data_IF_774399262529
#
_entry.id   IF_774399262529
#
_cell.length_a   1.000
_cell.length_b   1.000
_cell.length_c   1.000
_cell.angle_alpha   90.00
_cell.angle_beta   90.00
_cell.angle_gamma   90.00
#
_symmetry.space_group_name_H-M   'P 1'
#
loop_
_entity.id
_entity.type
_entity.pdbx_description
1 polymer ?
#
# COMPACT_ATOMS: atom_id res chain seq x y z
N UNK A 1 22.44 13.14 -33.88
CA UNK A 1 23.17 11.83 -34.45
C UNK A 1 24.43 12.15 -34.49
N UNK A 2 25.53 11.04 -34.62
CA UNK A 2 26.84 11.37 -35.07
C UNK A 2 27.50 12.00 -36.34
N UNK A 3 26.61 12.29 -36.84
CA UNK A 3 26.55 13.02 -38.20
C UNK A 3 25.96 14.68 -38.02
N UNK A 4 25.65 14.62 -37.16
CA UNK A 4 25.19 16.19 -36.95
C UNK A 4 25.76 16.91 -35.53
N UNK A 5 26.49 15.75 -34.39
CA UNK A 5 27.40 16.17 -33.53
C UNK A 5 28.14 15.27 -33.11
N UNK A 6 29.40 15.49 -33.73
CA UNK A 6 30.83 14.76 -34.16
C UNK A 6 31.26 14.18 -32.05
N UNK A 7 30.91 12.99 -31.86
CA UNK A 7 31.55 12.89 -30.75
C UNK A 7 30.82 12.51 -29.41
N UNK A 8 29.10 12.38 -30.35
CA UNK A 8 28.81 11.23 -29.45
C UNK A 8 28.98 9.89 -29.75
N UNK A 9 28.92 9.25 -28.31
CA UNK A 9 29.35 7.90 -28.58
C UNK A 9 28.08 6.65 -28.70
N UNK A 10 27.10 7.35 -29.08
CA UNK A 10 25.57 6.69 -29.75
C UNK A 10 24.92 7.27 -30.64
N UNK A 11 23.91 6.58 -31.04
CA UNK A 11 22.98 6.84 -31.83
C UNK A 11 22.12 6.43 -31.41
N UNK A 12 21.30 5.66 -30.23
CA UNK A 12 20.66 5.52 -29.67
C UNK A 12 20.32 6.61 -28.30
N UNK A 13 19.47 7.02 -27.68
CA UNK A 13 18.98 7.43 -26.41
C UNK A 13 17.98 7.22 -25.98
N UNK A 14 18.21 6.90 -24.24
CA UNK A 14 17.45 6.76 -23.39
C UNK A 14 16.33 8.22 -23.11
N UNK A 15 17.64 9.28 -22.59
CA UNK A 15 16.97 10.43 -21.79
C UNK A 15 18.01 11.46 -22.25
N UNK A 16 17.49 12.57 -22.17
CA UNK A 16 18.31 13.93 -22.29
C UNK A 16 17.85 14.61 -20.82
N UNK A 17 18.37 15.47 -20.56
CA UNK A 17 18.27 16.44 -19.25
C UNK A 17 18.96 17.83 -19.68
N UNK A 18 18.63 18.82 -19.11
CA UNK A 18 19.09 20.16 -18.87
C UNK A 18 19.75 20.21 -18.14
N UNK A 19 20.96 20.15 -17.89
CA UNK A 19 22.11 20.39 -16.96
C UNK A 19 22.57 21.72 -16.64
N UNK A 20 21.83 22.90 -17.25
CA UNK A 20 22.08 24.20 -17.20
C UNK A 20 23.28 24.76 -17.63
N UNK A 21 23.54 25.82 -17.54
CA UNK A 21 24.40 26.62 -18.25
C UNK A 21 24.85 26.69 -19.51
N UNK A 22 23.46 25.88 -20.51
CA UNK A 22 24.24 25.63 -21.62
C UNK A 22 24.49 24.23 -21.80
N UNK A 23 24.46 23.37 -21.09
CA UNK A 23 25.10 22.04 -21.40
C UNK A 23 23.82 20.84 -21.32
N UNK A 24 23.80 19.94 -22.12
CA UNK A 24 22.28 18.91 -22.05
C UNK A 24 23.09 17.39 -21.79
N UNK A 25 22.46 17.39 -20.67
CA UNK A 25 23.17 15.53 -19.99
C UNK A 25 22.53 14.75 -20.82
N UNK A 26 23.13 13.91 -21.44
CA UNK A 26 22.32 12.76 -22.55
C UNK A 26 22.62 11.32 -21.77
N UNK A 27 21.73 10.19 -21.54
CA UNK A 27 21.93 8.85 -21.31
C UNK A 27 21.90 8.19 -22.32
N UNK A 28 22.76 7.15 -22.72
CA UNK A 28 22.50 6.48 -24.26
C UNK A 28 22.67 4.62 -23.64
N UNK A 29 21.79 4.22 -24.77
CA UNK A 29 21.56 2.82 -24.79
C UNK A 29 22.59 1.89 -24.58
N UNK A 30 23.77 1.94 -25.01
CA UNK A 30 25.11 1.16 -24.58
C UNK A 30 26.26 2.16 -24.37
N UNK A 31 26.25 3.68 -24.75
CA UNK A 31 27.04 5.05 -24.83
C UNK A 31 27.49 5.37 -23.42
N UNK A 32 27.30 5.08 -22.18
CA UNK A 32 27.21 5.67 -21.10
C UNK A 32 26.67 6.93 -21.03
N UNK A 33 26.77 7.90 -20.34
CA UNK A 33 26.64 9.26 -20.18
C UNK A 33 27.45 10.39 -20.94
N UNK A 34 26.93 11.43 -21.44
CA UNK A 34 27.42 12.42 -22.28
C UNK A 34 26.83 13.84 -22.25
N UNK A 35 27.86 14.91 -21.93
CA UNK A 35 27.60 15.80 -21.98
C UNK A 35 27.87 16.95 -22.42
N UNK A 36 26.82 17.14 -23.10
CA UNK A 36 26.75 18.46 -24.69
C UNK A 36 26.92 19.63 -24.38
N UNK A 37 27.91 20.12 -24.46
CA UNK A 37 27.44 21.68 -24.97
C UNK A 37 27.03 22.32 -25.70
N UNK A 38 25.88 22.88 -25.68
CA UNK A 38 25.37 23.60 -26.61
C UNK A 38 26.40 24.75 -27.18
N UNK A 39 27.23 25.70 -26.84
CA UNK A 39 27.69 26.62 -26.81
C UNK A 39 28.75 26.44 -27.98
N UNK A 40 29.75 25.84 -27.86
CA UNK A 40 31.01 25.13 -28.73
C UNK A 40 30.57 23.56 -29.21
N UNK A 41 29.66 22.99 -29.12
CA UNK A 41 28.96 21.83 -29.19
C UNK A 41 30.09 20.32 -28.83
N UNK A 42 31.29 21.09 -28.30
CA UNK A 42 32.01 19.69 -27.33
C UNK A 42 31.26 18.79 -26.73
N UNK A 43 31.89 17.65 -26.91
CA UNK A 43 30.86 16.10 -26.20
C UNK A 43 31.75 15.72 -24.99
N UNK A 44 32.09 15.70 -23.69
CA UNK A 44 32.49 14.89 -22.84
C UNK A 44 31.56 13.50 -22.20
N UNK A 45 32.61 12.40 -22.99
CA UNK A 45 31.98 10.75 -22.32
C UNK A 45 32.40 10.68 -21.17
N UNK A 46 31.04 9.80 -20.92
CA UNK A 46 31.85 8.91 -19.37
C UNK A 46 31.15 7.57 -19.78
N UNK A 47 32.24 6.13 -19.21
CA UNK A 47 31.81 4.92 -19.12
C UNK A 47 31.94 4.42 -18.39
N UNK A 48 31.35 3.31 -18.50
CA UNK A 48 31.71 2.23 -16.90
C UNK A 48 33.33 1.92 -17.48
N UNK A 49 34.30 1.84 -16.48
CA UNK A 49 35.13 1.22 -16.00
C UNK A 49 35.55 0.19 -15.11
N UNK A 50 35.21 -1.09 -15.44
CA UNK A 50 35.75 -2.48 -14.85
C UNK A 50 36.85 -1.97 -13.52
N UNK A 51 37.94 -1.26 -13.46
CA UNK A 51 38.56 -1.02 -12.43
C UNK A 51 38.45 0.11 -11.85
N UNK A 52 37.32 1.17 -11.90
CA UNK A 52 37.21 2.57 -11.57
C UNK A 52 36.14 2.44 -11.04
N UNK A 53 36.43 2.38 -9.35
CA UNK A 53 34.82 2.54 -8.94
C UNK A 53 34.36 4.18 -8.90
N UNK A 54 35.00 4.86 -8.93
CA UNK A 54 34.24 6.16 -9.66
C UNK A 54 34.13 6.38 -10.70
N UNK A 55 33.59 4.87 -11.88
CA UNK A 55 33.20 5.39 -13.02
C UNK A 55 31.81 4.68 -13.06
N UNK A 56 31.15 5.02 -14.14
CA UNK A 56 29.54 4.61 -14.05
C UNK A 56 29.26 3.26 -13.41
N UNK A 57 28.22 2.89 -13.05
CA UNK A 57 28.12 1.81 -12.78
C UNK A 57 27.94 0.34 -13.86
N UNK A 58 27.30 0.56 -14.90
CA UNK A 58 26.61 0.50 -15.84
C UNK A 58 26.93 0.94 -17.19
N UNK A 59 27.07 1.25 -18.45
CA UNK A 59 26.43 1.78 -19.77
C UNK A 59 25.24 2.21 -20.23
N UNK A 60 23.82 1.47 -19.63
CA UNK A 60 23.38 1.62 -20.47
C UNK A 60 22.32 2.53 -19.29
N UNK A 61 22.30 3.60 -19.53
CA UNK A 61 21.99 4.84 -18.61
C UNK A 61 20.68 5.31 -19.44
N UNK A 62 19.73 4.91 -18.26
CA UNK A 62 17.91 5.01 -19.24
C UNK A 62 17.44 5.96 -18.37
N UNK A 63 17.57 6.61 -17.66
CA UNK A 63 17.49 7.80 -17.04
C UNK A 63 17.92 8.77 -15.97
N UNK A 64 18.04 9.91 -15.79
CA UNK A 64 18.40 10.85 -15.73
C UNK A 64 17.27 11.79 -14.66
N UNK A 65 17.96 12.51 -13.65
CA UNK A 65 17.02 13.38 -12.89
C UNK A 65 18.18 14.23 -11.94
N UNK A 66 17.62 15.55 -12.12
CA UNK A 66 18.38 16.55 -10.75
C UNK A 66 17.27 16.56 -10.12
N UNK A 67 17.87 17.04 -8.22
CA UNK A 67 17.23 16.82 -7.51
C UNK A 67 17.06 18.51 -7.18
N UNK A 68 16.16 19.26 -6.23
CA UNK A 68 16.64 20.26 -5.73
C UNK A 68 17.77 21.12 -5.41
N UNK A 69 18.99 19.95 -5.36
CA UNK A 69 20.05 20.36 -4.46
C UNK A 69 21.01 21.05 -5.76
N UNK A 70 20.46 20.50 -7.42
CA UNK A 70 21.32 20.63 -8.26
C UNK A 70 21.95 19.41 -8.40
N UNK A 71 22.06 18.03 -7.60
CA UNK A 71 22.47 16.74 -8.34
C UNK A 71 22.05 16.25 -9.46
N UNK A 72 22.78 15.64 -10.15
CA UNK A 72 22.42 14.67 -11.11
C UNK A 72 22.77 13.29 -10.90
N UNK A 73 21.28 12.20 -10.88
CA UNK A 73 21.06 10.87 -10.97
C UNK A 73 21.02 10.75 -11.63
N UNK A 74 21.69 9.36 -11.75
CA UNK A 74 21.57 8.53 -12.81
C UNK A 74 20.99 7.34 -12.64
N UNK A 75 20.11 6.87 -13.48
CA UNK A 75 19.67 5.18 -13.38
C UNK A 75 20.47 4.32 -14.46
N UNK A 76 20.91 3.34 -14.57
CA UNK A 76 21.58 2.43 -15.83
C UNK A 76 21.51 0.90 -15.18
N UNK A 77 21.43 0.21 -16.38
CA UNK A 77 21.78 -1.57 -16.20
C UNK A 77 22.07 -1.93 -14.88
N UNK A 78 22.89 -1.21 -14.14
CA UNK A 78 23.71 -1.57 -12.91
C UNK A 78 23.37 -1.13 -12.01
N UNK A 79 22.58 -0.24 -11.86
CA UNK A 79 22.33 0.52 -10.48
C UNK A 79 22.54 2.27 -10.31
N UNK A 80 22.37 2.99 -9.47
CA UNK A 80 22.21 4.12 -9.28
C UNK A 80 23.78 4.78 -9.12
N UNK A 81 23.85 5.72 -9.56
CA UNK A 81 24.76 6.96 -9.64
C UNK A 81 24.57 8.20 -9.50
N UNK A 82 24.95 8.75 -9.02
CA UNK A 82 25.44 10.62 -8.24
C UNK A 82 27.00 10.87 -9.31
N UNK A 83 26.58 11.82 -10.18
CA UNK A 83 27.41 12.49 -11.24
C UNK A 83 27.82 13.29 -10.18
N UNK A 84 29.83 13.74 -9.47
CA UNK A 84 29.85 14.77 -9.17
C UNK A 84 30.78 15.32 -10.27
N UNK A 85 29.70 16.60 -10.55
CA UNK A 85 30.79 17.71 -11.09
C UNK A 85 31.97 17.97 -11.34
N UNK A 86 32.45 18.32 -10.47
CA UNK A 86 33.24 19.36 -9.98
C UNK A 86 34.86 18.21 -9.72
N UNK A 87 34.64 16.69 -9.99
CA UNK A 87 35.56 15.85 -10.02
C UNK A 87 35.39 14.82 -10.97
N UNK A 88 34.41 15.47 -11.64
CA UNK A 88 34.02 14.73 -13.31
C UNK A 88 33.78 12.94 -12.83
N UNK A 89 33.33 12.18 -11.88
CA UNK A 89 33.36 11.39 -11.46
C UNK A 89 31.82 10.56 -11.09
N UNK A 90 31.80 9.41 -10.30
CA UNK A 90 30.58 8.93 -9.62
C UNK A 90 30.30 8.21 -8.29
N UNK A 91 30.09 8.75 -7.69
CA UNK A 91 28.77 7.99 -6.51
C UNK A 91 28.10 7.13 -6.94
N UNK A 92 28.45 5.80 -6.74
CA UNK A 92 27.75 4.39 -6.81
C UNK A 92 27.21 4.00 -5.92
N UNK A 93 26.49 3.68 -5.99
CA UNK A 93 25.62 2.95 -4.88
C UNK A 93 25.43 1.10 -4.69
N UNK A 94 26.51 0.77 -5.59
CA UNK A 94 26.54 -0.67 -5.40
C UNK A 94 27.19 -1.15 -3.93
N UNK A 95 26.21 -2.58 -3.84
CA UNK A 95 26.42 -3.44 -2.53
C UNK A 95 26.27 -2.54 -1.11
N UNK A 96 25.13 -1.30 -1.16
CA UNK A 96 25.08 -0.88 0.13
C UNK A 96 24.50 -2.19 1.29
N UNK A 97 24.98 -2.41 2.06
CA UNK A 97 24.38 -2.88 3.20
C UNK A 97 23.40 -3.01 3.78
N UNK A 98 22.85 -1.83 3.59
CA UNK A 98 21.16 -1.75 4.07
C UNK A 98 20.64 -2.23 2.67
N UNK A 99 21.23 -2.26 1.84
CA UNK A 99 19.75 -2.60 0.79
C UNK A 99 19.66 -4.40 0.46
N UNK A 100 18.86 -4.56 1.20
CA UNK A 100 18.47 -6.04 1.50
C UNK A 100 17.95 -6.51 0.29
N UNK A 101 17.18 -5.58 -0.65
CA UNK A 101 16.67 -6.51 -1.40
C UNK A 101 17.49 -6.17 -3.08
N UNK A 102 19.02 -5.79 -3.06
CA UNK A 102 19.73 -4.93 -3.80
C UNK A 102 19.33 -4.05 -4.96
N UNK A 103 18.23 -3.24 -4.55
CA UNK A 103 17.56 -2.45 -5.53
C UNK A 103 17.95 -1.61 -5.84
N UNK A 104 19.08 -0.83 -5.31
CA UNK A 104 19.79 0.10 -6.20
C UNK A 104 21.40 -0.46 -7.18
N UNK A 105 21.32 -1.93 -6.98
CA UNK A 105 22.35 -2.74 -7.91
C UNK A 105 21.55 -3.21 -8.93
N UNK A 106 20.20 -3.06 -9.37
CA UNK A 106 19.37 -3.57 -10.67
C UNK A 106 19.14 -2.66 -11.13
N UNK A 107 18.78 -2.95 -12.39
CA UNK A 107 18.48 -1.99 -13.66
C UNK A 107 17.51 -1.07 -13.02
N UNK A 108 17.88 0.49 -12.93
CA UNK A 108 16.88 1.50 -12.59
C UNK A 108 16.37 2.10 -13.78
N UNK A 109 14.99 2.16 -13.73
CA UNK A 109 14.09 2.59 -15.67
C UNK A 109 13.55 4.29 -14.81
N UNK A 110 13.25 4.44 -13.80
CA UNK A 110 13.24 6.06 -13.37
C UNK A 110 13.83 6.16 -12.44
N UNK A 111 13.50 7.36 -11.99
CA UNK A 111 14.21 8.25 -11.25
C UNK A 111 13.30 9.90 -10.70
N UNK A 112 13.07 10.09 -9.75
CA UNK A 112 11.78 11.09 -9.45
C UNK A 112 12.25 11.76 -8.25
N UNK A 113 12.38 12.97 -7.63
CA UNK A 113 12.57 13.71 -6.43
C UNK A 113 10.99 14.09 -6.40
N UNK A 114 10.79 13.79 -5.11
CA UNK A 114 9.38 14.28 -4.45
C UNK A 114 9.43 15.19 -3.41
N UNK A 115 8.40 15.86 -3.40
CA UNK A 115 8.31 17.23 -2.48
C UNK A 115 8.74 17.48 -1.29
N UNK A 116 8.43 15.97 -0.62
CA UNK A 116 9.38 15.67 0.54
C UNK A 116 10.93 15.28 0.81
N UNK A 117 11.39 16.02 0.14
CA UNK A 117 12.97 15.71 -0.01
C UNK A 117 13.79 14.15 -0.29
N UNK A 118 12.10 13.31 -0.36
CA UNK A 118 12.62 11.64 -1.42
C UNK A 118 13.10 11.38 -2.35
N UNK A 119 13.61 10.74 -2.74
CA UNK A 119 14.28 10.35 -3.95
C UNK A 119 13.71 8.89 -3.98
N UNK A 120 12.72 9.06 -4.83
CA UNK A 120 12.08 7.78 -5.47
C UNK A 120 12.62 7.40 -6.76
N UNK A 121 13.23 5.62 -6.41
CA UNK A 121 13.86 4.95 -7.53
C UNK A 121 13.03 3.64 -8.12
N UNK A 122 12.25 4.16 -9.20
CA UNK A 122 11.80 2.51 -9.59
C UNK A 122 12.97 1.53 -10.39
N UNK A 123 12.95 0.30 -10.25
CA UNK A 123 13.69 -0.85 -10.80
C UNK A 123 12.66 -1.85 -10.90
N UNK A 124 13.88 -2.72 -11.86
CA UNK A 124 13.33 -3.73 -12.75
C UNK A 124 13.53 -4.67 -11.82
N UNK A 125 12.15 -5.48 -11.16
CA UNK A 125 11.63 -6.75 -10.42
C UNK A 125 11.93 -6.31 -8.92
N UNK A 126 12.34 -5.06 -8.57
CA UNK A 126 12.44 -4.77 -7.22
C UNK A 126 11.50 -3.55 -6.60
N UNK A 127 10.57 -3.35 -7.42
CA UNK A 127 9.46 -1.77 -7.51
C UNK A 127 10.31 -0.60 -7.36
N UNK A 128 9.51 0.38 -5.97
CA UNK A 128 10.51 1.23 -5.72
C UNK A 128 11.28 1.18 -4.13
N UNK A 129 12.16 2.05 -5.01
CA UNK A 129 13.53 2.09 -3.30
C UNK A 129 12.82 3.61 -3.11
N UNK A 130 12.96 4.33 -2.19
CA UNK A 130 12.91 5.36 -1.34
C UNK A 130 14.32 5.59 -0.62
N UNK A 131 14.90 6.84 -1.05
CA UNK A 131 16.47 7.27 -0.72
C UNK A 131 15.56 8.82 0.12
N UNK A 132 15.80 8.76 1.21
CA UNK A 132 15.71 10.47 2.37
C UNK A 132 17.24 11.23 1.76
N UNK A 133 17.34 12.08 0.76
CA UNK A 133 17.96 12.92 0.67
C UNK A 133 18.93 13.77 1.79
N UNK A 134 17.85 13.84 2.77
CA UNK A 134 18.82 15.16 3.96
C UNK A 134 19.43 14.09 4.83
N UNK A 135 19.21 13.03 5.00
CA UNK A 135 20.50 11.79 5.49
C UNK A 135 21.56 11.42 4.17
N UNK A 136 20.89 11.05 2.90
CA UNK A 136 22.24 10.63 2.30
C UNK A 136 23.22 11.61 1.68
N UNK A 137 23.06 12.67 2.29
CA UNK A 137 24.08 14.20 1.58
C UNK A 137 25.65 14.04 2.69
N UNK A 138 25.48 13.36 4.01
CA UNK A 138 26.10 12.87 4.94
C UNK A 138 26.20 11.79 5.29
N UNK A 139 26.00 10.42 4.96
CA UNK A 139 26.56 9.15 4.60
C UNK A 139 26.99 8.65 3.99
N UNK A 140 28.30 7.52 3.77
CA UNK A 140 28.71 7.25 2.48
C UNK A 140 27.33 5.90 2.29
N UNK A 141 27.71 5.58 1.02
CA UNK A 141 26.19 4.77 0.44
C UNK A 141 25.82 3.47 0.94
N UNK A 142 26.75 2.83 1.97
CA UNK A 142 26.37 2.13 2.46
C UNK A 142 25.64 1.89 3.99
N UNK A 143 25.80 3.27 4.38
CA UNK A 143 25.02 3.59 5.98
C UNK A 143 23.58 4.44 5.68
N UNK A 144 23.40 4.30 4.30
CA UNK A 144 21.98 5.36 4.06
C UNK A 144 20.72 4.32 4.21
N UNK A 145 19.62 4.78 4.74
CA UNK A 145 18.45 3.79 4.97
C UNK A 145 17.49 4.06 4.46
N UNK A 146 17.12 2.94 3.55
CA UNK A 146 16.11 2.65 2.28
C UNK A 146 14.95 2.35 2.69
N UNK A 147 13.93 2.60 2.03
CA UNK A 147 12.77 2.38 2.27
C UNK A 147 12.04 1.56 1.30
N UNK A 148 10.79 0.87 1.07
CA UNK A 148 10.82 -0.20 -0.42
C UNK A 148 9.39 -0.29 -0.18
N UNK A 149 8.52 0.17 -1.07
CA UNK A 149 7.36 -0.46 -1.86
C UNK A 149 7.60 -1.42 -2.76
N UNK A 150 7.06 -2.87 -2.49
CA UNK A 150 7.18 -4.10 -3.49
C UNK A 150 5.40 -4.24 -4.32
N UNK A 151 5.53 -5.52 -5.13
CA UNK A 151 4.86 -5.61 -5.65
C UNK A 151 4.14 -6.72 -4.22
N UNK A 152 2.87 -6.55 -3.96
CA UNK A 152 2.22 -7.63 -2.84
C UNK A 152 0.48 -7.49 -3.39
N UNK A 153 -0.49 -8.07 -2.48
CA UNK A 153 -2.03 -8.33 -2.30
C UNK A 153 -2.51 -7.38 -1.66
N UNK A 154 -1.84 -6.15 -1.18
CA UNK A 154 -2.50 -5.53 -0.40
C UNK A 154 -3.02 -4.21 -0.94
N UNK A 155 -3.20 -3.43 -0.43
CA UNK A 155 -3.71 -1.62 -0.74
C UNK A 155 -2.71 -0.83 -0.90
N UNK A 156 -1.10 -1.25 -0.18
CA UNK A 156 -0.08 -0.44 0.30
C UNK A 156 0.94 -0.96 -0.68
N UNK A 157 0.84 -1.93 -1.52
CA UNK A 157 2.08 -3.01 -2.84
C UNK A 157 1.80 -2.09 -3.83
N UNK A 158 2.68 -2.40 -4.81
CA UNK A 158 2.63 -2.35 -6.36
C UNK A 158 1.19 -3.89 -6.92
N UNK A 159 1.35 -2.94 -8.17
CA UNK A 159 0.25 -4.71 -8.66
C UNK A 159 1.53 -5.02 -9.58
N UNK A 160 2.68 -4.54 -9.59
CA UNK A 160 3.62 -5.75 -9.97
C UNK A 160 5.06 -5.36 -9.96
N UNK A 161 5.99 -5.86 -9.57
CA UNK A 161 7.63 -5.68 -9.50
C UNK A 161 8.52 -4.91 -9.93
N UNK A 162 8.15 -4.73 -11.05
CA UNK A 162 8.62 -4.08 -12.39
C UNK A 162 7.77 -2.82 -12.72
N UNK A 163 8.52 -1.43 -11.61
CA UNK A 163 7.91 -0.06 -11.64
C UNK A 163 8.69 0.59 -12.53
N UNK A 164 8.09 1.42 -13.79
CA UNK A 164 8.88 2.25 -15.68
C UNK A 164 8.42 3.44 -14.99
N UNK A 165 8.02 4.09 -14.49
CA UNK A 165 8.18 5.76 -14.21
C UNK A 165 6.93 5.83 -13.07
N UNK A 166 6.87 7.20 -12.85
CA UNK A 166 6.95 7.82 -11.67
C UNK A 166 6.73 9.37 -11.98
N UNK A 167 5.30 9.42 -11.78
CA UNK A 167 4.68 11.10 -12.46
C UNK A 167 4.22 11.42 -11.04
N UNK A 168 4.61 12.70 -10.32
CA UNK A 168 3.71 13.87 -9.26
C UNK A 168 2.80 14.74 -9.96
N UNK A 169 1.69 14.56 -9.69
CA UNK A 169 0.47 15.66 -10.09
C UNK A 169 0.59 16.94 -9.25
N UNK A 170 -0.04 17.69 -10.32
CA UNK A 170 -0.20 19.23 -9.41
C UNK A 170 -0.90 19.05 -8.04
N UNK A 171 -1.96 18.42 -7.45
CA UNK A 171 -2.36 17.62 -6.22
C UNK A 171 -1.05 17.22 -5.47
N UNK A 172 0.03 16.49 -5.45
CA UNK A 172 0.95 15.88 -5.13
C UNK A 172 0.32 14.86 -5.41
N UNK A 173 -0.30 13.52 -5.94
CA UNK A 173 -0.53 12.63 -5.77
C UNK A 173 0.76 12.06 -6.69
N UNK A 174 1.18 10.96 -6.44
CA UNK A 174 1.76 9.81 -6.87
C UNK A 174 1.28 8.67 -8.22
N UNK A 175 1.57 8.94 -9.18
CA UNK A 175 1.10 7.97 -10.10
C UNK A 175 2.75 7.16 -10.77
N UNK A 176 2.66 5.86 -10.12
CA UNK A 176 3.50 4.43 -10.94
C UNK A 176 3.02 3.92 -12.23
N UNK A 177 3.36 4.26 -12.72
CA UNK A 177 3.26 2.91 -13.66
C UNK A 177 4.19 1.69 -13.77
N UNK A 178 4.28 0.67 -14.02
CA UNK A 178 4.81 -0.42 -14.01
C UNK A 178 4.02 -1.93 -15.20
N UNK A 179 5.13 -2.85 -15.18
CA UNK A 179 5.28 -3.51 -16.96
C UNK A 179 4.17 -4.62 -16.24
N UNK A 180 2.93 -4.73 -17.30
CA UNK A 180 1.69 -5.16 -16.78
C UNK A 180 0.41 -5.54 -15.78
N UNK A 181 1.38 -4.80 -14.90
CA UNK A 181 0.35 -4.34 -13.78
C UNK A 181 -0.53 -3.37 -13.76
N UNK A 182 -0.26 -2.56 -14.86
CA UNK A 182 -1.39 -1.30 -15.22
C UNK A 182 -0.20 0.12 -13.95
N UNK A 183 -1.83 1.08 -13.47
CA UNK A 183 -1.18 1.51 -12.52
C UNK A 183 -1.60 1.77 -11.14
N UNK A 184 -0.33 2.17 -10.51
CA UNK A 184 -0.44 2.61 -9.25
C UNK A 184 -1.02 3.97 -8.56
N UNK A 185 -1.80 4.38 -7.80
CA UNK A 185 -1.99 5.50 -7.13
C UNK A 185 -1.71 5.69 -6.16
N UNK A 186 -0.90 6.90 -5.16
CA UNK A 186 -0.98 7.04 -4.59
C UNK A 186 -1.36 8.75 -3.89
N UNK A 187 -3.02 8.94 -3.35
CA UNK A 187 -3.46 10.23 -2.67
C UNK A 187 -2.81 10.97 -2.08
N UNK A 188 -2.44 11.81 -2.05
CA UNK A 188 -1.28 13.00 -1.07
C UNK A 188 -2.51 13.46 0.03
N UNK A 189 -3.95 13.07 -0.03
CA UNK A 189 -4.49 13.50 1.44
C UNK A 189 -5.07 11.83 1.57
N UNK A 190 -5.57 11.53 2.74
CA UNK A 190 -6.14 10.75 3.23
C UNK A 190 -6.96 10.08 2.66
N UNK A 191 -7.40 8.98 2.02
CA UNK A 191 -8.41 8.81 1.61
C UNK A 191 -10.04 9.12 2.66
N UNK A 192 -10.70 9.30 2.04
CA UNK A 192 -12.10 10.04 3.03
C UNK A 192 -12.88 8.71 2.99
N UNK A 193 -12.28 7.51 2.70
CA UNK A 193 -13.24 6.08 3.04
C UNK A 193 -12.05 5.63 2.99
N UNK A 194 -11.46 4.44 3.88
CA UNK A 194 -11.52 3.64 4.24
C UNK A 194 -11.78 2.22 3.76
N UNK A 195 -11.67 1.02 2.92
CA UNK A 195 -11.96 0.56 2.53
C UNK A 195 -11.51 -1.31 3.00
N UNK A 196 -12.46 -2.14 3.61
CA UNK A 196 -12.64 -3.28 4.59
C UNK A 196 -12.80 -4.12 3.18
N UNK A 197 -11.85 -4.74 2.51
CA UNK A 197 -12.28 -5.74 1.48
C UNK A 197 -11.89 -7.07 2.05
N UNK A 198 -12.98 -8.14 1.05
CA UNK A 198 -12.79 -9.47 1.03
C UNK A 198 -11.55 -10.11 0.56
N UNK A 199 -10.61 -10.87 1.40
CA UNK A 199 -9.36 -11.65 0.86
C UNK A 199 -9.62 -13.44 1.26
N UNK A 200 -9.28 -14.09 -0.03
CA UNK A 200 -9.98 -15.20 0.17
C UNK A 200 -8.45 -16.06 0.71
N UNK A 201 -6.95 -14.91 0.78
CA UNK A 201 -6.11 -15.44 1.13
C UNK A 201 -6.12 -15.95 2.89
N UNK A 202 -5.41 -17.06 3.42
CA UNK A 202 -5.80 -17.55 4.38
C UNK A 202 -4.84 -16.66 5.02
N UNK A 203 -5.26 -16.50 6.63
CA UNK A 203 -4.62 -15.78 7.63
C UNK A 203 -3.98 -13.90 7.24
N UNK A 204 -4.83 -13.41 6.22
CA UNK A 204 -5.12 -11.97 5.70
C UNK A 204 -5.91 -11.34 6.80
N UNK A 205 -4.78 -10.80 7.90
CA UNK A 205 -5.80 -10.32 8.92
C UNK A 205 -6.18 -8.65 8.49
N UNK A 206 -5.79 -7.85 7.57
CA UNK A 206 -6.62 -6.56 6.91
C UNK A 206 -7.78 -6.72 6.26
N UNK A 207 -8.63 -8.53 5.83
CA UNK A 207 -9.35 -8.03 5.27
C UNK A 207 -10.67 -9.02 5.75
N UNK A 208 -11.51 -8.86 5.66
CA UNK A 208 -13.01 -9.59 5.70
C UNK A 208 -12.37 -10.90 5.49
N UNK A 209 -13.08 -12.40 5.41
CA UNK A 209 -13.04 -13.37 5.57
C UNK A 209 -14.61 -14.18 4.81
N UNK A 210 -15.39 -12.75 4.34
CA UNK A 210 -16.53 -12.85 3.15
C UNK A 210 -16.57 -11.36 2.42
N UNK A 211 -17.22 -11.49 1.53
CA UNK A 211 -17.96 -10.81 0.59
C UNK A 211 -18.42 -9.85 0.43
N UNK A 212 -19.42 -10.68 1.21
CA UNK A 212 -21.01 -9.82 1.93
C UNK A 212 -21.08 -9.21 3.28
N UNK A 213 -20.58 -8.11 3.30
CA UNK A 213 -20.76 -7.91 5.06
C UNK A 213 -22.47 -6.96 5.04
N UNK A 214 -23.43 -7.53 6.35
CA UNK A 214 -24.51 -7.20 5.87
C UNK A 214 -25.01 -6.59 7.16
N UNK A 215 -24.45 -6.74 8.07
CA UNK A 215 -24.67 -5.59 9.46
C UNK A 215 -23.57 -5.23 10.06
N UNK A 216 -23.57 -3.85 10.57
CA UNK A 216 -22.13 -3.22 10.93
C UNK A 216 -22.96 -2.73 12.54
N UNK A 217 -21.97 -3.21 13.40
CA UNK A 217 -21.93 -2.17 14.75
C UNK A 217 -20.90 -1.98 15.28
N UNK A 218 -20.33 -0.79 16.62
CA UNK A 218 -19.11 -0.61 17.27
C UNK A 218 -19.54 -0.78 18.75
N UNK A 219 -18.12 -1.36 19.26
CA UNK A 219 -18.65 -1.44 20.77
C UNK A 219 -17.70 -0.77 21.50
N UNK A 220 -17.87 -0.37 23.00
CA UNK A 220 -17.34 0.65 23.52
C UNK A 220 -15.70 0.85 23.37
N UNK A 221 -15.29 -0.03 22.91
CA UNK A 221 -13.66 0.23 22.92
C UNK A 221 -13.12 0.73 21.57
N UNK A 222 -14.77 1.20 20.50
CA UNK A 222 -14.47 1.98 19.11
C UNK A 222 -14.03 0.50 18.11
N UNK A 223 -14.21 -0.45 18.56
CA UNK A 223 -13.79 -1.67 17.44
C UNK A 223 -15.36 -1.58 16.44
N UNK A 224 -15.14 -2.23 15.25
CA UNK A 224 -16.31 -2.55 14.47
C UNK A 224 -16.08 -4.15 14.34
N UNK A 225 -17.68 -4.58 14.69
CA UNK A 225 -17.84 -5.65 14.75
C UNK A 225 -18.76 -5.73 13.31
N UNK A 226 -18.68 -6.67 12.62
CA UNK A 226 -19.25 -7.32 10.93
C UNK A 226 -19.43 -8.07 10.79
N UNK A 227 -20.68 -8.36 10.88
CA UNK A 227 -21.32 -9.51 10.15
C UNK A 227 -21.64 -9.89 8.72
N UNK A 228 -21.84 -10.72 8.73
CA UNK A 228 -21.28 -11.26 7.11
C UNK A 228 -22.27 -12.18 6.67
N UNK A 229 -22.41 -12.35 5.57
CA UNK A 229 -23.55 -13.28 4.75
C UNK A 229 -22.64 -14.89 4.62
N UNK A 230 -22.67 -15.88 5.21
CA UNK A 230 -21.72 -17.10 5.64
C UNK A 230 -20.12 -16.63 6.24
N UNK A 231 -19.61 -15.70 6.27
CA UNK A 231 -18.38 -15.77 7.26
C UNK A 231 -18.47 -15.76 8.96
N UNK A 232 -19.58 -15.51 9.11
CA UNK A 232 -20.01 -15.13 10.47
C UNK A 232 -19.62 -13.60 10.74
N UNK A 233 -18.76 -13.52 12.09
CA UNK A 233 -18.68 -11.89 12.88
C UNK A 233 -17.33 -11.93 12.75
N UNK A 234 -16.91 -10.60 12.37
CA UNK A 234 -15.42 -9.97 12.20
C UNK A 234 -15.43 -9.20 12.92
N UNK A 235 -14.02 -8.89 14.03
CA UNK A 235 -13.85 -7.78 14.91
C UNK A 235 -12.95 -6.78 14.00
N UNK A 236 -12.48 -5.71 14.13
CA UNK A 236 -11.74 -5.18 13.90
C UNK A 236 -11.49 -4.21 14.55
N UNK A 237 -10.18 -3.76 15.10
CA UNK A 237 -9.59 -2.68 15.61
C UNK A 237 -8.62 -1.66 14.56
N UNK A 238 -9.42 -0.44 14.08
CA UNK A 238 -8.47 -0.05 13.03
C UNK A 238 -8.79 -0.49 11.81
N UNK A 239 -7.64 -0.64 10.97
CA UNK A 239 -7.54 -1.69 9.58
C UNK A 239 -7.49 -2.95 9.99
N UNK A 240 -6.85 -3.49 10.94
CA UNK A 240 -6.58 -5.18 11.69
C UNK A 240 -7.85 -5.98 12.48
N UNK A 241 -8.01 -7.42 11.87
CA UNK A 241 -9.04 -8.18 12.44
C UNK A 241 -8.51 -8.78 13.17
N UNK A 242 -8.76 -8.22 14.35
CA UNK A 242 -8.69 -9.04 15.82
C UNK A 242 -9.55 -10.34 16.51
N UNK A 243 -10.92 -10.48 15.72
CA UNK A 243 -11.33 -11.77 15.44
C UNK A 243 -12.27 -12.28 15.06
N UNK A 244 -12.88 -13.55 14.70
CA UNK A 244 -13.51 -13.94 13.72
C UNK A 244 -14.57 -14.86 14.69
N UNK A 245 -16.21 -15.09 14.77
CA UNK A 245 -16.60 -16.16 15.48
C UNK A 245 -17.71 -16.32 14.46
N UNK A 246 -17.57 -17.80 14.57
CA UNK A 246 -17.82 -18.52 13.67
C UNK A 246 -18.96 -19.87 14.50
N UNK A 247 -20.43 -20.71 13.49
CA UNK A 247 -20.94 -21.61 14.05
C UNK A 247 -19.72 -22.90 14.24
N UNK A 248 -18.30 -23.40 12.97
CA UNK A 248 -17.92 -24.39 13.64
C UNK A 248 -17.30 -23.71 14.94
N UNK A 249 -16.82 -22.75 15.63
CA UNK A 249 -15.67 -22.48 16.97
C UNK A 249 -17.08 -22.29 18.09
N UNK A 250 -18.03 -22.68 17.72
CA UNK A 250 -19.44 -22.98 18.92
C UNK A 250 -19.94 -21.48 19.43
N UNK A 251 -19.50 -20.24 18.86
CA UNK A 251 -19.83 -19.01 19.85
C UNK A 251 -20.97 -18.57 19.20
N UNK A 252 -21.15 -18.65 17.85
CA UNK A 252 -22.69 -18.34 17.52
C UNK A 252 -23.27 -19.70 16.39
N UNK A 253 -24.47 -19.71 16.69
CA UNK A 253 -25.61 -20.60 15.88
C UNK A 253 -25.48 -21.04 14.15
N UNK A 254 -25.06 -19.39 13.83
CA UNK A 254 -25.27 -19.01 12.14
C UNK A 254 -24.37 -18.34 11.84
N UNK A 255 -23.47 -18.79 11.09
CA UNK A 255 -22.75 -17.59 9.74
C UNK A 255 -23.34 -16.70 8.93
N UNK A 256 -24.39 -16.58 8.98
CA UNK A 256 -25.47 -15.80 8.14
C UNK A 256 -25.88 -14.67 9.19
N UNK A 257 -25.38 -13.72 9.74
CA UNK A 257 -25.66 -12.65 10.01
C UNK A 257 -26.84 -11.45 9.31
N UNK A 258 -27.83 -11.67 9.72
CA UNK A 258 -28.57 -10.44 9.05
C UNK A 258 -28.79 -9.06 9.68
N UNK A 259 -28.22 -8.61 10.96
CA UNK A 259 -28.41 -7.79 11.96
C UNK A 259 -27.82 -7.47 12.95
N UNK A 260 -27.37 -6.49 13.57
CA UNK A 260 -26.51 -6.00 14.53
C UNK A 260 -27.10 -4.85 15.57
N UNK A 261 -26.65 -5.07 16.61
CA UNK A 261 -26.96 -3.73 17.24
C UNK A 261 -26.16 -3.89 18.55
N UNK A 262 -25.47 -2.67 18.90
CA UNK A 262 -24.92 -2.44 20.44
C UNK A 262 -26.07 -1.68 21.67
N UNK A 263 -26.37 -2.36 22.53
CA UNK A 263 -27.20 -1.84 23.59
C UNK A 263 -26.66 -0.64 24.41
N UNK A 264 -27.58 0.37 24.89
CA UNK A 264 -26.93 1.31 25.97
C UNK A 264 -26.26 0.90 27.16
N UNK A 265 -26.34 -0.47 27.52
CA UNK A 265 -25.33 -1.20 28.16
C UNK A 265 -24.27 -1.55 27.85
N UNK A 266 -24.00 -1.36 26.45
CA UNK A 266 -22.76 -1.95 25.60
C UNK A 266 -22.37 -3.12 24.91
N UNK A 267 -23.64 -4.06 25.30
CA UNK A 267 -23.10 -5.23 24.80
C UNK A 267 -23.83 -5.62 23.36
N UNK A 268 -23.01 -6.54 23.15
CA UNK A 268 -23.75 -6.44 21.33
C UNK A 268 -25.13 -7.56 21.30
N UNK A 269 -26.01 -7.66 20.08
CA UNK A 269 -26.73 -8.29 19.34
C UNK A 269 -26.60 -8.30 18.43
N UNK A 270 -26.47 -9.83 17.79
CA UNK A 270 -26.64 -10.00 16.31
C UNK A 270 -28.13 -10.93 15.89
N UNK A 271 -28.60 -10.80 15.19
CA UNK A 271 -29.49 -11.71 14.63
C UNK A 271 -28.96 -12.28 13.18
N UNK A 272 -29.40 -13.15 13.11
CA UNK A 272 -28.74 -14.28 11.94
C UNK A 272 -29.63 -14.95 11.33
N UNK A 273 -30.01 -15.41 10.09
CA UNK A 273 -30.38 -16.52 9.24
C UNK A 273 -30.58 -17.82 10.13
N UNK A 274 -31.62 -18.57 10.14
CA UNK A 274 -32.04 -19.99 10.50
C UNK A 274 -31.20 -19.78 11.82
N UNK A 275 -30.53 -18.95 13.34
CA UNK A 275 -29.94 -19.14 14.29
C UNK A 275 -30.31 -18.32 15.52
N UNK A 276 -31.40 -17.55 15.03
CA UNK A 276 -32.26 -16.51 16.24
C UNK A 276 -31.18 -15.49 16.59
N UNK A 277 -30.67 -15.38 17.93
CA UNK A 277 -30.17 -14.22 18.35
C UNK A 277 -28.84 -14.92 18.89
N UNK A 278 -27.56 -14.41 19.00
CA UNK A 278 -26.43 -14.35 19.44
C UNK A 278 -26.69 -12.84 19.93
N UNK A 279 -26.23 -12.71 21.25
CA UNK A 279 -25.90 -11.61 22.55
C UNK A 279 -24.24 -12.10 22.71
N UNK A 280 -23.60 -11.02 23.30
CA UNK A 280 -22.65 -10.94 23.27
C UNK A 280 -22.14 -9.40 24.55
N UNK A 281 -21.76 -10.99 25.69
CA UNK A 281 -21.63 -9.70 27.00
C UNK A 281 -20.54 -9.18 26.98
N UNK A 282 -20.22 -7.87 27.16
CA UNK A 282 -19.01 -6.95 27.16
C UNK A 282 -18.30 -7.15 28.09
N UNK A 283 -19.02 -7.59 29.03
CA UNK A 283 -18.36 -7.41 30.58
C UNK A 283 -17.74 -8.95 30.68
N UNK A 284 -17.93 -10.07 30.80
CA UNK A 284 -17.80 -11.39 30.41
C UNK A 284 -16.67 -11.72 29.31
N UNK A 285 -16.87 -11.42 27.79
CA UNK A 285 -16.66 -11.51 26.56
C UNK A 285 -16.52 -12.67 26.16
N UNK A 286 -18.33 -13.00 26.65
CA UNK A 286 -18.93 -14.37 26.15
C UNK A 286 -19.71 -13.85 25.39
N UNK A 287 -20.61 -15.05 24.37
CA UNK A 287 -21.50 -15.20 23.75
C UNK A 287 -22.59 -16.14 24.62
N UNK A 288 -23.73 -15.41 24.51
CA UNK A 288 -24.74 -16.64 24.65
C UNK A 288 -25.89 -16.89 23.37
N UNK A 289 -26.36 -17.47 22.60
CA UNK A 289 -27.48 -18.00 21.83
C UNK A 289 -28.95 -17.75 22.57
N UNK A 290 -29.64 -17.05 22.02
CA UNK A 290 -31.15 -16.75 22.56
C UNK A 290 -31.89 -17.51 21.66
N UNK A 291 -32.73 -18.68 21.76
CA UNK A 291 -33.89 -19.50 21.20
C UNK A 291 -35.13 -18.34 20.98
N UNK A 292 -35.91 -18.26 20.40
CA UNK A 292 -37.21 -17.16 19.83
C UNK A 292 -38.18 -18.51 19.96
N UNK A 293 -38.50 -18.43 20.92
CA UNK A 293 -40.30 -19.03 20.87
C UNK A 293 -39.93 -21.16 21.14
N UNK A 294 -38.85 -21.48 21.86
CA UNK A 294 -38.48 -22.87 21.50
C UNK A 294 -37.90 -23.19 20.32
N UNK A 295 -37.69 -22.56 19.23
CA UNK A 295 -37.48 -22.95 17.95
C UNK A 295 -36.30 -22.27 17.73
N UNK A 296 -35.44 -23.17 16.80
CA UNK A 296 -34.10 -22.73 16.87
C UNK A 296 -33.73 -21.80 15.05
N UNK A 297 -34.41 -22.58 14.78
CA UNK A 297 -34.57 -21.69 12.99
C UNK A 297 -35.09 -21.14 12.50
N UNK A 298 -35.22 -19.75 12.79
CA UNK A 298 -35.64 -18.51 12.89
C UNK A 298 -35.03 -17.37 12.53
N UNK A 299 -35.40 -16.73 11.37
CA UNK A 299 -34.71 -15.52 10.32
C UNK A 299 -35.05 -14.26 11.85
N UNK A 300 -33.61 -13.66 12.21
CA UNK A 300 -33.90 -12.16 13.01
C UNK A 300 -33.13 -11.14 12.17
N UNK A 301 -34.29 -10.41 11.14
CA UNK A 301 -34.09 -9.57 10.44
C UNK A 301 -33.79 -8.38 10.75
N UNK A 302 -33.29 -7.27 12.21
CA UNK A 302 -33.97 -6.39 13.14
C UNK A 302 -34.19 -6.67 14.42
N UNK A 303 -33.11 -5.51 14.96
CA UNK A 303 -33.10 -5.45 16.26
C UNK A 303 -32.88 -3.86 17.09
N UNK A 304 -33.96 -3.86 17.87
CA UNK A 304 -33.96 -2.36 17.86
C UNK A 304 -34.31 -2.15 19.38
N UNK A 305 -33.53 -1.52 20.08
CA UNK A 305 -33.59 -0.92 21.50
C UNK A 305 -34.44 0.04 21.75
N UNK A 306 -35.74 0.36 22.59
CA UNK A 306 -36.40 1.26 22.54
C UNK A 306 -35.86 2.15 23.76
N UNK A 307 -36.20 3.40 24.02
CA UNK A 307 -36.46 4.11 24.86
C UNK A 307 -36.61 3.62 26.54
N UNK A 308 -37.38 2.86 26.98
CA UNK A 308 -37.04 2.46 28.06
C UNK A 308 -36.20 0.65 27.98
N UNK A 309 -35.16 0.80 27.22
CA UNK A 309 -33.83 -0.46 27.01
C UNK A 309 -34.96 -1.90 26.82
N UNK A 310 -36.22 -1.99 26.61
CA UNK A 310 -36.23 -3.16 26.12
C UNK A 310 -35.77 -3.55 24.41
N UNK A 311 -35.78 -4.85 24.53
CA UNK A 311 -34.93 -4.80 22.61
C UNK A 311 -36.14 -5.58 21.67
N UNK A 312 -36.50 -4.92 21.23
CA UNK A 312 -37.32 -5.49 19.73
C UNK A 312 -36.74 -6.06 19.00
N UNK A 313 -37.37 -7.32 18.34
CA UNK A 313 -36.67 -8.23 17.34
C UNK A 313 -37.92 -8.51 16.50
N UNK A 314 -37.53 -8.48 15.25
CA UNK A 314 -38.13 -8.74 14.07
C UNK A 314 -37.74 -9.79 13.38
N UNK A 315 -38.39 -10.58 13.51
CA UNK A 315 -37.97 -11.95 12.96
C UNK A 315 -39.17 -12.85 11.51
N UNK A 316 -38.69 -13.74 11.09
CA UNK A 316 -39.78 -14.56 10.36
C UNK A 316 -41.06 -15.08 11.01
N UNK A 317 -41.53 -14.86 11.94
CA UNK A 317 -43.04 -15.28 12.91
C UNK A 317 -43.46 -13.89 13.27
N UNK A 318 -43.25 -12.70 13.39
CA UNK A 318 -43.83 -11.49 13.76
C UNK A 318 -42.61 -10.74 14.69
N UNK A 319 -42.85 -10.16 15.22
CA UNK A 319 -42.44 -9.18 16.24
C UNK A 319 -42.37 -9.36 18.26
N UNK A 320 -41.10 -9.81 18.73
CA UNK A 320 -41.52 -9.53 20.15
C UNK A 320 -40.52 -8.68 20.47
N UNK A 321 -40.57 -8.90 21.89
CA UNK A 321 -39.90 -8.09 22.82
C UNK A 321 -39.48 -8.59 23.99
N UNK A 322 -38.45 -8.46 24.17
CA UNK A 322 -37.46 -8.92 24.92
C UNK A 322 -37.07 -8.01 26.29
N UNK A 323 -36.84 -8.42 27.70
CA UNK A 323 -35.93 -7.63 28.60
C UNK A 323 -34.53 -8.17 28.67
N UNK A 324 -33.61 -7.13 28.52
CA UNK A 324 -32.38 -7.07 28.25
C UNK A 324 -31.84 -8.22 29.81
N UNK A 325 -32.20 -7.94 30.61
CA UNK A 325 -32.21 -8.34 32.52
C UNK A 325 -32.01 -9.45 32.53
N UNK A 326 -33.39 -10.18 31.75
CA UNK A 326 -33.54 -11.60 32.12
C UNK A 326 -33.97 -12.53 31.41
N UNK A 327 -33.70 -11.90 29.94
CA UNK A 327 -33.85 -11.94 28.39
C UNK A 327 -35.17 -13.07 28.15
N UNK A 328 -36.21 -12.76 29.15
CA UNK A 328 -37.50 -12.68 28.77
C UNK A 328 -38.49 -12.29 27.58
N UNK A 329 -39.06 -13.07 27.18
CA UNK A 329 -40.53 -12.37 26.18
C UNK A 329 -41.34 -11.41 26.75
N UNK A 330 -41.06 -10.18 26.46
CA UNK A 330 -42.62 -9.76 27.90
C UNK A 330 -43.50 -9.39 26.48
N UNK A 331 -44.23 -9.29 25.73
CA UNK A 331 -44.60 -9.56 23.95
C UNK A 331 -44.46 -9.70 22.77
N UNK A 332 -45.07 -10.72 22.51
CA UNK A 332 -45.45 -11.27 21.17
C UNK A 332 -46.46 -10.93 20.03
#
# INVERSE_FOLDING_TARGET
NKNTIPGLPDEQTWTVLDGGNGNLYIGHVSGGFSILSLKDKSVKNFRHEPDNPMSLPGNDVRCLTKDTNGNIWLGTDKGLALFNAADSNFITFKNNKNDKHEALCNRILAIKQLNDSKLWIASELNGITILDLKQSMFLSPDQISLEYIQEGDDNRSLSNASARCIFQDSFDNIWIGTWGGGINFISSTPPLFTTLSYSPIPGNENSLNNKVASSLCTDRQGRVWIGTDGGGINVFEGDKRTAIYKKETGEIPSNFILTSLQDSKGNLWFGSFQGGISYYDSRNRTFRSISLMGQSNQDVRTIYEDSRHNIWVGYSGGIIVLNPLNMEIIRH
#
